data_IF_129539421567
#
_entry.id   IF_129539421567
#
_cell.length_a   1.000
_cell.length_b   1.000
_cell.length_c   1.000
_cell.angle_alpha   90.00
_cell.angle_beta   90.00
_cell.angle_gamma   90.00
#
_symmetry.space_group_name_H-M   'P 1'
#
loop_
_entity.id
_entity.type
_entity.pdbx_description
1 polymer ?
#
# COMPACT_ATOMS: atom_id res chain seq x y z
N UNK A 1 47.97 10.42 1.28
CA UNK A 1 47.39 11.33 2.56
C UNK A 1 45.78 11.00 2.68
N UNK A 2 45.54 10.22 3.86
CA UNK A 2 44.18 10.15 3.39
C UNK A 2 43.62 11.10 4.30
N UNK A 3 42.21 12.00 3.45
CA UNK A 3 42.01 12.88 3.81
C UNK A 3 40.65 12.94 4.85
N UNK A 4 40.49 14.09 5.74
CA UNK A 4 39.20 14.32 7.19
C UNK A 4 37.81 13.39 6.34
N UNK A 5 38.01 13.66 4.95
CA UNK A 5 36.67 13.13 4.33
C UNK A 5 37.09 12.07 3.41
N UNK A 6 37.93 10.91 4.04
CA UNK A 6 38.05 9.63 3.32
C UNK A 6 38.11 8.36 4.01
N UNK A 7 37.02 8.75 5.24
CA UNK A 7 35.94 7.79 5.91
C UNK A 7 35.03 7.25 5.43
N UNK A 8 35.31 5.65 5.40
CA UNK A 8 33.77 5.22 4.51
C UNK A 8 34.20 4.96 2.84
N UNK A 9 35.29 5.75 2.49
CA UNK A 9 35.15 5.64 1.13
C UNK A 9 36.41 5.34 0.63
N UNK A 10 36.35 4.57 -0.75
CA UNK A 10 37.53 3.60 -1.16
C UNK A 10 38.12 4.96 -2.11
N UNK A 11 39.03 4.95 -2.23
CA UNK A 11 39.88 6.22 -3.56
C UNK A 11 39.38 7.31 -2.90
N UNK A 12 38.90 8.02 -2.73
CA UNK A 12 38.32 9.35 -2.82
C UNK A 12 37.56 9.63 -4.20
N UNK A 13 36.99 8.81 -4.63
CA UNK A 13 36.07 8.64 -5.38
C UNK A 13 34.74 9.03 -5.15
N UNK A 14 33.84 9.96 -6.20
CA UNK A 14 32.38 10.18 -5.69
C UNK A 14 31.99 8.96 -5.19
N UNK A 15 31.05 9.09 -4.47
CA UNK A 15 29.83 8.15 -3.51
C UNK A 15 29.56 7.38 -4.72
N UNK A 16 30.21 6.18 -4.61
CA UNK A 16 29.68 5.09 -6.19
C UNK A 16 29.12 4.06 -4.80
N UNK A 17 27.87 3.97 -4.90
CA UNK A 17 26.48 2.58 -4.60
C UNK A 17 26.98 1.69 -5.91
N UNK A 18 28.13 0.75 -5.98
CA UNK A 18 28.28 -0.07 -7.03
C UNK A 18 27.02 -1.10 -7.55
N UNK A 19 26.28 -1.13 -6.18
CA UNK A 19 25.39 -1.95 -6.44
C UNK A 19 23.72 -1.02 -5.80
N UNK A 20 23.18 -0.89 -6.80
CA UNK A 20 21.85 -0.25 -6.42
C UNK A 20 20.94 -1.45 -5.67
N UNK A 21 21.66 -1.15 -4.20
CA UNK A 21 20.22 -1.92 -3.58
C UNK A 21 19.11 -1.71 -3.09
N UNK A 22 18.66 -0.77 -3.89
CA UNK A 22 17.03 -0.83 -3.81
C UNK A 22 16.25 -1.76 -3.27
N UNK A 23 15.72 -1.86 -2.15
CA UNK A 23 14.67 -3.08 -2.19
C UNK A 23 13.34 -2.32 -2.40
N UNK A 24 12.68 -3.22 -3.49
CA UNK A 24 11.55 -2.48 -3.31
C UNK A 24 10.75 -2.54 -1.85
N UNK A 25 9.35 -1.50 -1.83
CA UNK A 25 8.78 -1.83 -0.76
C UNK A 25 8.09 -2.92 -0.66
N UNK A 26 8.59 -4.08 0.26
CA UNK A 26 8.02 -5.20 0.28
C UNK A 26 6.14 -5.00 1.01
N UNK A 27 5.97 -4.30 1.76
CA UNK A 27 4.71 -3.89 2.23
C UNK A 27 4.42 -2.19 2.50
N UNK A 28 3.28 -2.20 3.09
CA UNK A 28 2.65 -0.66 3.27
C UNK A 28 3.53 -0.32 4.85
N UNK A 29 4.09 0.54 4.34
CA UNK A 29 5.16 1.05 5.66
C UNK A 29 3.85 1.57 7.12
N UNK A 30 3.21 2.17 6.54
CA UNK A 30 2.02 2.37 7.36
C UNK A 30 1.84 1.25 8.51
N UNK A 31 1.10 0.19 7.76
CA UNK A 31 0.57 -1.07 8.63
C UNK A 31 2.03 -1.79 8.65
N UNK A 32 3.03 -1.51 8.64
CA UNK A 32 4.10 -2.35 9.01
C UNK A 32 4.23 -1.05 10.22
N UNK A 33 4.53 0.11 10.26
CA UNK A 33 4.72 0.56 11.57
C UNK A 33 3.81 1.04 12.95
N UNK A 34 2.64 0.48 12.36
CA UNK A 34 1.76 0.17 13.41
C UNK A 34 1.68 -1.10 14.10
N UNK A 35 2.06 -2.57 13.54
CA UNK A 35 2.31 -3.52 13.58
C UNK A 35 3.42 -3.78 14.27
N UNK A 36 4.79 -3.31 14.45
CA UNK A 36 5.77 -2.83 15.06
C UNK A 36 5.55 -2.19 16.72
N UNK A 37 4.37 -0.88 16.17
CA UNK A 37 4.18 -0.42 17.63
C UNK A 37 3.53 -1.46 18.32
N UNK A 38 2.57 -1.86 18.37
CA UNK A 38 1.99 -2.77 18.99
C UNK A 38 2.63 -4.13 19.60
N UNK A 39 3.37 -4.46 18.71
CA UNK A 39 4.40 -5.46 18.99
C UNK A 39 5.24 -4.84 20.12
N UNK A 40 5.87 -3.71 19.96
CA UNK A 40 7.08 -3.28 21.05
C UNK A 40 6.17 -3.22 22.06
N UNK A 41 4.65 -2.27 22.45
CA UNK A 41 4.11 -2.59 23.63
C UNK A 41 3.59 -4.05 23.85
N UNK A 42 2.95 -5.34 23.24
CA UNK A 42 3.27 -6.44 23.96
C UNK A 42 4.11 -7.01 24.28
N UNK A 43 5.46 -6.87 23.47
CA UNK A 43 6.79 -6.99 24.25
C UNK A 43 7.00 -6.72 25.41
N UNK A 44 6.57 -5.22 25.99
CA UNK A 44 6.74 -4.39 27.19
C UNK A 44 6.00 -5.56 28.59
N UNK A 45 4.75 -5.66 27.93
CA UNK A 45 3.93 -6.33 28.68
C UNK A 45 4.27 -8.17 29.15
N UNK A 46 5.11 -8.18 28.11
CA UNK A 46 5.77 -9.68 28.59
C UNK A 46 6.54 -9.91 29.14
N UNK A 47 7.51 -8.63 29.51
CA UNK A 47 8.80 -8.46 30.00
C UNK A 47 8.02 -8.11 31.51
N UNK A 48 6.67 -7.53 31.81
CA UNK A 48 6.43 -6.80 33.21
C UNK A 48 5.73 -8.34 33.88
N UNK A 49 5.14 -9.24 32.52
CA UNK A 49 4.12 -10.03 33.30
C UNK A 49 4.34 -11.04 34.24
N UNK A 50 5.48 -11.82 34.33
CA UNK A 50 6.59 -12.84 34.95
C UNK A 50 5.78 -12.11 36.19
N UNK A 51 6.27 -10.49 36.66
CA UNK A 51 5.90 -10.05 38.42
C UNK A 51 4.35 -9.85 38.41
N UNK A 52 3.19 -10.46 37.73
CA UNK A 52 1.56 -10.93 38.22
C UNK A 52 1.52 -11.74 39.31
N UNK A 53 1.22 -11.62 40.56
CA UNK A 53 1.13 -12.32 41.42
C UNK A 53 -0.06 -13.61 41.60
N UNK A 54 -1.31 -12.31 41.47
CA UNK A 54 -2.39 -13.02 41.13
C UNK A 54 -3.50 -12.83 40.01
N UNK A 55 -4.44 -13.50 39.33
CA UNK A 55 -4.90 -13.38 38.01
C UNK A 55 -4.28 -13.37 36.88
N UNK A 56 -3.22 -14.40 36.68
CA UNK A 56 -2.27 -14.12 35.66
C UNK A 56 -3.31 -14.26 34.63
N UNK A 57 -3.82 -15.37 34.38
CA UNK A 57 -4.52 -15.78 33.01
C UNK A 57 -5.88 -14.82 32.39
N UNK A 58 -6.31 -14.16 33.38
CA UNK A 58 -7.20 -12.93 33.22
C UNK A 58 -6.67 -11.88 32.81
N UNK A 59 -5.47 -11.57 33.24
CA UNK A 59 -5.21 -10.28 33.09
C UNK A 59 -3.89 -10.61 31.81
N UNK A 60 -3.54 -11.53 31.82
CA UNK A 60 -2.93 -11.88 30.07
C UNK A 60 -4.09 -11.97 28.91
N UNK A 61 -4.86 -12.42 29.18
CA UNK A 61 -5.76 -12.70 28.50
C UNK A 61 -6.66 -11.37 28.03
N UNK A 62 -7.21 -10.55 29.18
CA UNK A 62 -7.32 -9.00 28.64
C UNK A 62 -6.59 -8.12 27.89
N UNK A 63 -5.38 -7.88 28.41
CA UNK A 63 -4.50 -7.23 27.77
C UNK A 63 -4.29 -7.53 26.55
N UNK A 64 -3.88 -8.62 26.37
CA UNK A 64 -4.02 -9.39 24.94
C UNK A 64 -4.89 -9.01 23.77
N UNK A 65 -6.11 -9.34 24.47
CA UNK A 65 -7.18 -8.97 23.48
C UNK A 65 -7.06 -7.56 22.87
N UNK A 66 -7.45 -6.71 24.34
CA UNK A 66 -7.45 -5.51 23.94
C UNK A 66 -6.32 -4.78 22.98
N UNK A 67 -5.10 -5.32 22.95
CA UNK A 67 -4.10 -4.78 22.21
C UNK A 67 -4.30 -5.63 20.74
N UNK A 68 -4.71 -6.60 21.03
CA UNK A 68 -5.25 -7.28 19.40
C UNK A 68 -6.27 -6.49 18.36
N UNK A 69 -7.37 -6.06 19.75
CA UNK A 69 -8.14 -5.07 19.00
C UNK A 69 -7.92 -4.28 18.53
N UNK A 70 -7.03 -3.16 18.97
CA UNK A 70 -7.17 -1.64 18.61
C UNK A 70 -6.03 -2.04 17.38
N UNK A 71 -5.31 -3.61 17.59
CA UNK A 71 -4.28 -3.51 16.33
C UNK A 71 -5.22 -3.92 15.10
N UNK A 72 -6.20 -4.62 15.39
CA UNK A 72 -6.91 -4.88 14.04
C UNK A 72 -7.83 -3.65 13.78
N UNK A 73 -8.50 -3.26 14.48
CA UNK A 73 -9.10 -1.88 14.05
C UNK A 73 -8.05 -0.89 13.27
N UNK A 74 -6.99 -0.60 13.49
CA UNK A 74 -5.82 0.34 12.90
C UNK A 74 -5.47 -0.23 11.47
N UNK A 75 -5.18 -1.51 11.41
CA UNK A 75 -4.98 -2.45 10.28
C UNK A 75 -6.03 -2.14 9.24
N UNK A 76 -7.30 -2.39 9.86
CA UNK A 76 -8.55 -2.30 8.68
C UNK A 76 -8.64 -1.28 8.19
N UNK A 77 -8.55 -0.16 9.02
CA UNK A 77 -8.66 1.45 8.66
C UNK A 77 -7.60 1.71 7.60
N UNK A 78 -6.30 1.29 7.95
CA UNK A 78 -4.84 1.43 7.10
C UNK A 78 -5.08 0.78 5.79
N UNK A 79 -5.80 -0.62 5.73
CA UNK A 79 -5.21 -1.61 4.71
C UNK A 79 -6.09 -0.99 3.35
N UNK A 80 -5.63 -1.89 2.40
CA UNK A 80 -5.91 -1.58 0.88
C UNK A 80 -7.35 -2.84 0.18
N UNK A 81 -7.53 -3.45 1.23
CA UNK A 81 -7.62 -4.82 1.57
C UNK A 81 -9.67 -5.15 1.01
N UNK A 82 -10.17 -4.01 1.40
CA UNK A 82 -11.69 -3.65 1.58
C UNK A 82 -12.43 -4.42 0.04
N UNK A 83 -12.14 -4.47 -0.58
CA UNK A 83 -12.65 -5.25 -1.97
C UNK A 83 -11.66 -5.17 -3.09
N UNK A 84 -11.60 -6.39 -3.56
CA UNK A 84 -10.19 -6.67 -4.20
C UNK A 84 -10.69 -7.37 -5.81
N UNK A 85 -10.26 -7.05 -6.40
CA UNK A 85 -10.39 -7.60 -7.78
C UNK A 85 -9.21 -7.82 -8.52
N UNK A 86 -8.88 -9.01 -9.01
CA UNK A 86 -7.82 -9.95 -10.02
C UNK A 86 -8.39 -10.43 -11.38
N UNK A 87 -7.65 -10.09 -12.62
CA UNK A 87 -7.66 -10.40 -13.71
C UNK A 87 -6.97 -10.35 -14.64
N UNK A 88 -6.46 -11.30 -15.59
CA UNK A 88 -5.86 -11.44 -16.22
C UNK A 88 -5.92 -11.09 -17.59
N UNK A 89 -5.50 -9.97 -18.29
CA UNK A 89 -5.49 -9.06 -18.95
C UNK A 89 -4.15 -9.16 -20.26
N UNK A 90 -5.03 -9.11 -21.29
CA UNK A 90 -4.00 -8.10 -22.53
C UNK A 90 -4.37 -7.68 -23.23
N UNK A 91 -3.51 -6.49 -23.15
CA UNK A 91 -3.76 -4.82 -23.27
C UNK A 91 -2.55 -4.24 -23.93
N UNK A 92 -2.84 -2.92 -24.55
CA UNK A 92 -1.47 -2.21 -25.45
C UNK A 92 -1.03 -1.57 -24.06
N UNK A 93 0.31 -1.74 -23.52
CA UNK A 93 1.20 -0.83 -22.26
C UNK A 93 1.38 0.42 -22.47
N UNK A 94 2.27 0.80 -23.65
CA UNK A 94 2.47 2.26 -23.47
C UNK A 94 2.19 2.80 -25.02
N UNK A 95 2.57 4.74 -24.95
CA UNK A 95 2.00 5.51 -25.98
C UNK A 95 3.00 4.66 -27.23
N UNK A 96 2.09 4.79 -28.14
CA UNK A 96 3.13 4.76 -29.67
C UNK A 96 3.64 3.57 -29.46
N UNK A 97 3.03 2.36 -29.09
CA UNK A 97 3.41 1.01 -29.45
C UNK A 97 1.99 0.23 -29.65
N UNK A 98 2.51 -0.45 -30.26
CA UNK A 98 1.00 -1.83 -30.74
C UNK A 98 0.82 -2.90 -30.00
N UNK A 99 2.15 -3.30 -29.02
CA UNK A 99 2.51 -4.37 -28.24
C UNK A 99 1.27 -4.66 -27.00
N UNK A 100 1.12 -5.56 -27.21
CA UNK A 100 -0.06 -6.15 -26.48
C UNK A 100 0.71 -7.29 -25.14
N UNK A 101 0.66 -6.59 -24.25
CA UNK A 101 1.42 -7.32 -22.61
C UNK A 101 0.03 -8.02 -21.92
N UNK A 102 0.70 -9.02 -21.91
CA UNK A 102 -0.17 -10.35 -20.99
C UNK A 102 0.37 -10.07 -19.39
N UNK A 103 -0.99 -9.52 -18.77
CA UNK A 103 -0.20 -9.24 -18.05
C UNK A 103 -1.62 -9.28 -16.60
N UNK A 104 -1.34 -9.50 -15.31
CA UNK A 104 -2.33 -9.63 -14.16
C UNK A 104 -2.95 -8.54 -14.01
N UNK A 105 -3.98 -7.90 -13.94
CA UNK A 105 -4.35 -6.41 -13.48
C UNK A 105 -4.91 -6.45 -12.11
N UNK A 106 -4.81 -6.11 -10.92
CA UNK A 106 -5.48 -6.30 -9.60
C UNK A 106 -6.29 -4.85 -9.16
N UNK A 107 -6.99 -4.34 -8.70
CA UNK A 107 -7.47 -3.19 -7.70
C UNK A 107 -7.94 -3.58 -6.43
N UNK A 108 -7.28 -2.77 -5.48
CA UNK A 108 -7.43 -2.94 -4.33
C UNK A 108 -7.54 -1.75 -3.65
N UNK A 109 -9.56 -1.68 -3.08
CA UNK A 109 -9.66 -0.69 -3.07
C UNK A 109 -9.79 -0.69 -1.50
N UNK A 110 -9.12 0.48 -0.47
CA UNK A 110 -9.30 0.91 0.58
C UNK A 110 -10.43 1.80 0.97
N UNK A 111 -10.27 2.44 1.90
CA UNK A 111 -11.22 3.27 2.43
C UNK A 111 -11.10 4.64 1.90
N UNK A 112 -10.09 4.94 1.72
CA UNK A 112 -9.79 6.41 1.13
C UNK A 112 -8.58 6.51 0.38
N UNK A 113 -7.95 5.03 -0.56
CA UNK A 113 -7.50 4.96 -2.02
C UNK A 113 -7.70 3.73 -2.37
N UNK A 114 -7.56 3.97 -3.69
CA UNK A 114 -7.42 2.44 -4.58
C UNK A 114 -5.82 2.25 -4.92
N UNK A 115 -5.58 1.03 -4.55
CA UNK A 115 -4.19 0.34 -5.47
C UNK A 115 -4.71 -0.27 -6.62
N UNK A 116 -3.49 0.01 -7.66
CA UNK A 116 -4.36 -0.94 -9.14
C UNK A 116 -2.87 -0.82 -9.12
N UNK A 117 -2.63 -2.39 -9.15
CA UNK A 117 -1.14 -3.34 -9.65
C UNK A 117 -1.31 -3.75 -11.20
N UNK A 118 -0.15 -3.53 -11.67
CA UNK A 118 -0.38 -4.24 -13.20
C UNK A 118 1.16 -5.14 -12.91
N UNK A 119 1.35 -6.70 -13.31
CA UNK A 119 2.07 -7.08 -13.41
C UNK A 119 2.13 -7.98 -14.22
N UNK A 120 3.39 -8.08 -15.08
CA UNK A 120 3.03 -8.68 -16.40
C UNK A 120 3.77 -10.23 -16.32
N UNK A 121 2.99 -11.30 -16.81
CA UNK A 121 3.12 -12.64 -17.13
C UNK A 121 3.83 -13.00 -17.82
N UNK A 122 4.67 -13.79 -17.50
CA UNK A 122 5.53 -14.65 -18.73
C UNK A 122 4.92 -15.00 -19.64
N UNK A 123 5.37 -15.21 -20.74
CA UNK A 123 4.81 -15.86 -22.32
C UNK A 123 5.87 -16.69 -23.01
N UNK A 124 5.46 -18.21 -22.50
CA UNK A 124 6.54 -19.07 -22.97
C UNK A 124 7.69 -19.59 -21.96
N UNK A 125 8.99 -19.28 -22.81
CA UNK A 125 10.17 -19.79 -22.35
C UNK A 125 10.87 -18.35 -21.52
N UNK A 126 10.47 -17.44 -22.35
CA UNK A 126 11.16 -16.13 -21.85
C UNK A 126 10.65 -15.48 -20.23
N UNK A 127 11.54 -14.52 -20.01
CA UNK A 127 11.51 -14.17 -18.73
C UNK A 127 10.54 -13.55 -18.42
N UNK A 128 9.40 -12.96 -17.38
CA UNK A 128 8.65 -12.00 -17.15
C UNK A 128 9.37 -10.69 -17.61
N UNK A 129 8.94 -9.69 -18.00
CA UNK A 129 9.43 -8.48 -18.12
C UNK A 129 9.60 -7.53 -16.89
N UNK A 130 10.51 -6.62 -16.12
CA UNK A 130 10.65 -6.16 -15.15
C UNK A 130 9.05 -5.06 -15.14
N UNK A 131 7.88 -5.58 -14.95
CA UNK A 131 6.72 -4.37 -14.95
C UNK A 131 6.27 -4.94 -13.99
N UNK A 132 6.38 -4.54 -12.80
CA UNK A 132 5.65 -4.59 -11.37
C UNK A 132 4.72 -3.17 -10.90
N UNK A 133 3.78 -2.71 -11.53
CA UNK A 133 3.53 -1.50 -10.98
C UNK A 133 2.58 -1.77 -10.03
N UNK A 134 2.57 -0.53 -9.25
CA UNK A 134 1.87 -0.47 -7.40
C UNK A 134 1.44 0.65 -7.43
N UNK A 135 0.58 1.31 -8.07
CA UNK A 135 0.45 2.64 -7.98
C UNK A 135 -1.51 3.20 -7.52
N UNK A 136 -0.62 3.66 -6.49
CA UNK A 136 -2.17 4.30 -5.29
C UNK A 136 -2.35 5.68 -6.29
N UNK A 137 -4.13 5.57 -5.99
CA UNK A 137 -4.58 7.09 -5.96
C UNK A 137 -5.92 7.09 -4.70
N UNK A 138 -5.37 8.28 -4.31
CA UNK A 138 -5.88 8.72 -2.93
C UNK A 138 -7.41 9.68 -3.01
N UNK A 139 -7.73 9.92 -2.68
CA UNK A 139 -9.26 10.43 -2.53
C UNK A 139 -9.88 10.97 -1.23
N UNK A 140 -8.96 11.13 -0.40
CA UNK A 140 -9.23 12.12 1.13
C UNK A 140 -10.32 13.41 0.56
N UNK A 141 -9.47 14.22 -0.38
CA UNK A 141 -10.26 15.38 -0.48
C UNK A 141 -10.95 15.30 -1.32
N UNK A 142 -11.67 16.27 -1.81
CA UNK A 142 -12.75 16.58 -3.25
C UNK A 142 -12.24 16.85 -4.17
N UNK A 143 -10.95 16.93 -4.37
CA UNK A 143 -10.29 16.89 -5.78
C UNK A 143 -8.72 16.25 -5.85
N UNK A 144 -8.29 15.60 -4.54
CA UNK A 144 -7.82 14.42 -4.72
C UNK A 144 -7.28 13.29 -5.96
N UNK A 145 -8.68 12.75 -5.80
CA UNK A 145 -8.69 11.54 -6.82
C UNK A 145 -8.58 12.30 -8.56
N UNK A 146 -9.27 13.55 -8.83
CA UNK A 146 -8.80 14.04 -10.16
C UNK A 146 -7.23 14.66 -10.28
N UNK A 147 -6.79 14.88 -9.64
CA UNK A 147 -5.77 15.42 -9.24
C UNK A 147 -4.56 14.45 -9.56
N UNK A 148 -4.76 13.46 -8.68
CA UNK A 148 -3.67 12.09 -9.04
C UNK A 148 -4.16 11.64 -9.84
N UNK A 149 -5.10 11.43 -10.99
CA UNK A 149 -5.10 11.19 -12.10
C UNK A 149 -4.29 12.14 -13.31
N UNK A 150 -4.47 13.37 -12.93
CA UNK A 150 -3.81 13.95 -13.83
C UNK A 150 -2.51 13.39 -13.60
N UNK A 151 -1.68 14.11 -12.77
CA UNK A 151 -0.46 13.38 -12.70
C UNK A 151 0.11 12.03 -13.10
N UNK A 152 -0.82 11.00 -12.51
CA UNK A 152 -0.28 9.68 -13.77
C UNK A 152 -0.59 10.19 -14.91
N UNK A 153 -1.67 10.58 -15.72
CA UNK A 153 -1.34 10.79 -17.07
C UNK A 153 -0.37 11.67 -17.62
N UNK A 154 0.31 12.32 -16.61
CA UNK A 154 1.62 13.30 -16.82
C UNK A 154 2.72 12.43 -16.77
N UNK A 155 2.71 11.63 -15.95
CA UNK A 155 3.90 10.55 -15.94
C UNK A 155 3.96 9.47 -16.90
N UNK A 156 2.75 9.26 -17.65
CA UNK A 156 2.92 8.34 -18.62
C UNK A 156 2.31 7.02 -18.33
N UNK A 157 1.51 6.40 -16.99
CA UNK A 157 1.38 5.63 -16.46
C UNK A 157 1.04 4.29 -17.80
N UNK A 158 0.81 2.96 -17.43
CA UNK A 158 0.47 2.35 -18.59
C UNK A 158 -0.98 2.33 -18.41
N UNK A 159 -1.63 2.05 -19.55
CA UNK A 159 -2.99 2.48 -19.93
C UNK A 159 -3.85 1.62 -19.23
N UNK A 160 -3.72 0.23 -19.07
CA UNK A 160 -4.20 -0.77 -18.13
C UNK A 160 -4.93 0.39 -16.98
N UNK A 161 -3.82 0.61 -16.38
CA UNK A 161 -3.45 1.63 -14.76
C UNK A 161 -4.67 3.02 -14.74
N UNK A 162 -4.72 3.47 -16.21
CA UNK A 162 -5.43 4.27 -16.30
C UNK A 162 -6.21 4.02 -16.67
N UNK A 163 -6.87 3.44 -17.59
CA UNK A 163 -7.90 3.12 -17.36
C UNK A 163 -9.37 2.46 -16.31
N UNK A 164 -8.44 1.53 -15.23
CA UNK A 164 -8.73 1.82 -14.33
C UNK A 164 -9.03 3.22 -13.43
N UNK A 165 -8.04 3.55 -13.19
CA UNK A 165 -7.87 5.50 -12.49
C UNK A 165 -9.14 5.45 -13.09
N UNK A 166 -9.52 6.19 -14.44
CA UNK A 166 -10.47 6.63 -15.15
C UNK A 166 -11.93 6.43 -14.80
N UNK A 167 -12.04 5.30 -14.53
CA UNK A 167 -13.39 4.77 -13.86
C UNK A 167 -13.97 5.03 -12.40
N UNK A 168 -12.76 5.38 -11.80
CA UNK A 168 -12.41 5.76 -10.60
C UNK A 168 -13.31 7.40 -10.48
N UNK A 169 -12.35 8.37 -11.36
CA UNK A 169 -12.61 9.17 -11.59
C UNK A 169 -13.77 10.32 -12.11
N UNK A 170 -14.24 9.77 -13.11
CA UNK A 170 -15.44 10.05 -13.99
C UNK A 170 -16.67 10.14 -13.06
N UNK A 171 -17.49 10.76 -12.64
CA UNK A 171 -19.08 10.81 -12.31
C UNK A 171 -20.10 10.65 -13.23
N UNK A 172 -19.88 10.58 -14.40
CA UNK A 172 -20.64 10.53 -15.78
C UNK A 172 -20.85 8.88 -15.84
N UNK A 173 -21.66 8.88 -17.04
CA UNK A 173 -22.29 7.40 -17.88
C UNK A 173 -22.69 6.21 -17.10
N UNK A 174 -23.10 6.43 -16.03
CA UNK A 174 -24.04 5.59 -15.30
C UNK A 174 -23.24 4.29 -14.31
N UNK A 175 -22.14 4.87 -14.38
CA UNK A 175 -21.18 4.33 -13.45
C UNK A 175 -20.62 5.22 -12.24
N UNK A 176 -21.28 5.68 -11.42
CA UNK A 176 -20.60 6.43 -10.15
C UNK A 176 -19.57 6.06 -9.11
N UNK A 177 -18.58 4.59 -9.04
CA UNK A 177 -18.35 4.16 -8.19
C UNK A 177 -17.30 5.28 -7.38
N UNK A 178 -16.30 5.93 -8.60
CA UNK A 178 -15.44 6.47 -7.46
C UNK A 178 -16.63 7.63 -6.32
N UNK A 179 -17.65 7.91 -6.85
CA UNK A 179 -18.46 8.53 -5.56
C UNK A 179 -18.83 7.88 -4.78
N UNK A 180 -19.57 6.57 -4.64
CA UNK A 180 -20.10 5.30 -4.03
C UNK A 180 -18.91 5.04 -3.40
N UNK A 181 -17.87 4.79 -3.53
CA UNK A 181 -16.61 3.83 -2.67
C UNK A 181 -16.21 5.07 -1.96
N UNK A 182 -15.87 6.04 -2.17
CA UNK A 182 -15.60 7.26 -1.20
C UNK A 182 -16.24 7.68 -0.22
N UNK A 183 -17.97 7.63 -0.61
CA UNK A 183 -18.92 8.09 0.38
C UNK A 183 -19.06 7.07 1.66
N UNK A 184 -19.34 4.80 1.06
CA UNK A 184 -18.56 4.13 1.77
C UNK A 184 -17.46 4.78 2.75
N UNK A 185 -16.57 4.65 1.88
CA UNK A 185 -15.09 4.71 2.37
C UNK A 185 -14.92 5.86 4.02
N UNK A 186 -15.47 6.82 3.60
CA UNK A 186 -15.75 8.41 4.61
C UNK A 186 -16.29 7.55 6.03
N UNK A 187 -17.46 7.13 5.72
CA UNK A 187 -18.57 6.93 6.87
C UNK A 187 -17.59 5.29 7.51
N UNK A 188 -17.14 4.38 7.29
CA UNK A 188 -16.60 3.06 8.29
C UNK A 188 -15.49 3.67 7.95
N UNK A 189 -14.23 4.94 7.54
CA UNK A 189 -13.08 5.18 8.45
C UNK A 189 -13.76 5.73 9.73
N UNK A 190 -14.62 6.61 9.74
CA UNK A 190 -15.66 7.58 10.90
C UNK A 190 -15.46 6.55 12.08
N UNK A 191 -16.42 5.31 11.76
CA UNK A 191 -16.83 4.60 12.29
C UNK A 191 -15.97 3.22 13.18
N UNK A 192 -14.85 2.94 12.31
CA UNK A 192 -13.48 2.52 12.70
C UNK A 192 -12.15 3.62 13.69
N UNK A 193 -12.37 4.89 13.64
CA UNK A 193 -12.00 5.85 14.43
C UNK A 193 -12.38 5.96 15.69
N UNK A 194 -13.97 5.96 15.51
CA UNK A 194 -15.33 5.68 17.01
C UNK A 194 -14.80 4.54 17.82
N UNK A 195 -14.89 3.21 16.81
CA UNK A 195 -14.21 2.33 17.74
C UNK A 195 -12.97 2.30 18.54
N UNK A 196 -12.16 2.65 17.49
CA UNK A 196 -10.69 2.93 18.29
C UNK A 196 -10.73 3.91 19.47
N UNK A 197 -11.26 4.84 19.90
CA UNK A 197 -11.63 5.93 20.83
C UNK A 197 -12.56 5.06 21.56
N UNK A 198 -13.28 4.26 21.48
CA UNK A 198 -14.16 4.01 22.44
C UNK A 198 -13.54 2.11 23.58
#
# INVERSE_FOLDING_TARGET
MKGWFDAFRDDGAPTLYSFSNRTPVTGDVSIVAVCVMFATIYLAFLVIFPGVRKQKFTTFTTVTLSLFVGLVILVARLGSAWHVAQSTIVAPYKAFSREKLPARLGAHIGLMHINITLVALPVGNWSAPDIDFNEQFSWNQANDMGNSYRNALQRGLPYPILTVAEYFSLGQEGFAWGGQYRAAGYYASILLWAAFAS
#
